data_IF_573085404128
#
_entry.id   IF_573085404128
#
_cell.length_a   1.000
_cell.length_b   1.000
_cell.length_c   1.000
_cell.angle_alpha   90.00
_cell.angle_beta   90.00
_cell.angle_gamma   90.00
#
_symmetry.space_group_name_H-M   'P 1'
#
loop_
_entity.id
_entity.type
_entity.pdbx_description
1 polymer ?
#
# COMPACT_ATOMS: atom_id res chain seq x y z
N UNK A 1 22.45 8.69 5.45
CA UNK A 1 22.05 9.56 4.11
C UNK A 1 20.58 9.46 4.04
N UNK A 2 19.70 10.77 4.25
CA UNK A 2 18.77 10.78 3.40
C UNK A 2 18.71 10.43 1.62
N UNK A 3 18.23 9.16 1.25
CA UNK A 3 17.95 9.09 0.16
C UNK A 3 16.55 10.12 -0.22
N UNK A 4 16.98 10.50 -1.63
CA UNK A 4 15.98 11.54 -1.98
C UNK A 4 15.72 10.67 -3.57
N UNK A 5 14.06 11.17 -3.92
CA UNK A 5 14.36 10.95 -5.50
C UNK A 5 14.84 12.28 -6.37
N UNK A 6 15.44 11.41 -7.38
CA UNK A 6 15.54 12.75 -8.44
C UNK A 6 14.62 12.97 -9.23
N UNK A 7 14.36 14.44 -9.39
CA UNK A 7 13.61 14.65 -11.09
C UNK A 7 13.10 13.36 -11.85
N UNK A 8 13.91 12.79 -12.64
CA UNK A 8 13.54 11.91 -13.31
C UNK A 8 13.05 11.16 -12.62
N UNK A 9 13.81 10.16 -11.29
CA UNK A 9 12.87 8.71 -10.81
C UNK A 9 11.41 9.36 -10.31
N UNK A 10 11.07 10.60 -10.08
CA UNK A 10 9.64 11.33 -9.43
C UNK A 10 8.92 11.29 -10.76
N UNK A 11 9.62 12.08 -12.49
CA UNK A 11 8.91 11.65 -13.93
C UNK A 11 8.73 10.17 -14.12
N UNK A 12 9.62 9.23 -14.12
CA UNK A 12 9.68 8.36 -14.08
C UNK A 12 8.34 7.17 -13.49
N UNK A 13 7.80 7.42 -11.77
CA UNK A 13 6.97 7.08 -10.80
C UNK A 13 5.70 7.78 -11.38
N UNK A 14 5.49 9.16 -11.71
CA UNK A 14 4.56 9.56 -11.73
C UNK A 14 3.64 8.93 -13.58
N UNK A 15 4.60 8.64 -14.85
CA UNK A 15 4.48 8.04 -15.67
C UNK A 15 4.04 6.55 -15.32
N UNK A 16 4.66 5.45 -14.55
CA UNK A 16 4.12 4.43 -14.23
C UNK A 16 2.65 4.64 -13.58
N UNK A 17 2.39 5.63 -13.01
CA UNK A 17 0.98 5.38 -12.47
C UNK A 17 -0.05 6.25 -13.12
N UNK A 18 0.84 6.76 -14.38
CA UNK A 18 -0.57 7.27 -15.46
C UNK A 18 -0.92 6.22 -16.46
N UNK A 19 0.56 5.57 -16.69
CA UNK A 19 -0.18 4.19 -17.43
C UNK A 19 -0.93 3.27 -17.17
N UNK A 20 -0.66 3.06 -15.77
CA UNK A 20 -1.64 2.08 -14.86
C UNK A 20 -3.38 2.38 -14.55
N UNK A 21 -3.06 3.57 -14.26
CA UNK A 21 -4.34 4.10 -14.31
C UNK A 21 -4.25 5.52 -15.27
N UNK A 22 -5.29 5.31 -16.64
CA UNK A 22 -5.19 6.28 -17.49
C UNK A 22 -5.83 7.78 -17.05
N UNK A 23 -6.75 7.15 -16.37
CA UNK A 23 -7.88 8.20 -15.25
C UNK A 23 -8.43 8.00 -13.99
N UNK A 24 -8.99 8.77 -13.53
CA UNK A 24 -9.49 8.74 -12.30
C UNK A 24 -10.54 9.01 -12.02
N UNK A 25 -11.83 7.87 -11.78
CA UNK A 25 -12.61 8.08 -12.13
C UNK A 25 -13.17 8.35 -10.60
N UNK A 26 -14.75 8.61 -9.88
CA UNK A 26 -15.21 9.19 -9.16
C UNK A 26 -15.17 8.21 -7.68
N UNK A 27 -15.64 6.82 -8.39
CA UNK A 27 -15.13 6.09 -6.76
C UNK A 27 -13.70 5.56 -6.72
N UNK A 28 -12.57 6.17 -7.63
CA UNK A 28 -11.12 5.74 -7.15
C UNK A 28 -10.54 7.14 -6.48
N UNK A 29 -11.28 8.76 -6.67
CA UNK A 29 -10.94 9.76 -6.62
C UNK A 29 -11.94 9.78 -5.10
N UNK A 30 -12.64 8.89 -4.29
CA UNK A 30 -13.04 9.16 -3.35
C UNK A 30 -12.79 7.81 -2.40
N UNK A 31 -12.21 7.19 -3.08
CA UNK A 31 -11.50 5.79 -2.57
C UNK A 31 -10.17 6.77 -2.10
N UNK A 32 -9.11 7.48 -2.91
CA UNK A 32 -8.37 8.11 -2.18
C UNK A 32 -7.89 8.99 -1.83
N UNK A 33 -9.53 9.60 -1.44
CA UNK A 33 -9.85 10.82 -0.87
C UNK A 33 -9.27 11.95 -1.43
N UNK A 34 -8.80 11.86 -2.80
CA UNK A 34 -8.69 13.59 -3.88
C UNK A 34 -9.53 14.58 -3.39
N UNK A 35 -10.80 14.66 -3.20
CA UNK A 35 -11.32 15.61 -2.78
C UNK A 35 -10.90 16.54 -1.83
N UNK A 36 -10.33 15.54 -0.83
CA UNK A 36 -10.22 16.04 0.23
C UNK A 36 -11.06 16.04 1.85
N UNK A 37 -12.40 15.45 1.36
CA UNK A 37 -13.84 16.13 2.31
C UNK A 37 -12.81 15.23 3.59
N UNK A 38 -12.11 13.87 3.81
CA UNK A 38 -11.23 13.41 4.84
C UNK A 38 -10.41 14.57 5.42
N UNK A 39 -10.57 14.77 6.53
CA UNK A 39 -9.28 16.08 6.77
C UNK A 39 -7.89 15.73 6.81
N UNK A 40 -7.70 14.53 7.27
CA UNK A 40 -6.20 13.70 7.13
C UNK A 40 -6.02 12.37 5.75
N UNK A 41 -6.67 12.42 4.93
CA UNK A 41 -6.48 11.82 3.75
C UNK A 41 -5.60 12.88 2.95
N UNK A 42 -4.34 12.92 3.18
CA UNK A 42 -3.15 13.45 2.50
C UNK A 42 -1.88 12.41 2.65
N UNK A 43 -2.48 11.51 2.23
CA UNK A 43 -1.66 10.38 1.54
C UNK A 43 -1.50 10.68 0.61
N UNK A 44 -2.16 10.21 -0.50
CA UNK A 44 -2.47 9.85 -2.23
C UNK A 44 -2.34 11.43 -2.76
N UNK A 45 -1.44 11.36 -3.96
CA UNK A 45 -1.77 12.28 -4.79
C UNK A 45 -2.41 12.07 -6.25
N UNK A 46 -3.13 13.10 -6.42
CA UNK A 46 -3.85 13.45 -7.96
C UNK A 46 -2.62 13.22 -8.80
N UNK A 47 -1.99 12.15 -8.94
CA UNK A 47 -0.36 12.00 -10.02
C UNK A 47 -0.45 12.55 -11.47
N UNK A 48 -1.85 12.46 -11.77
CA UNK A 48 -2.13 12.92 -13.03
C UNK A 48 -1.86 14.42 -13.63
N UNK A 49 -1.87 15.57 -11.97
CA UNK A 49 -1.87 17.07 -12.03
C UNK A 49 -0.54 17.05 -11.10
N UNK A 50 0.39 16.58 -10.48
CA UNK A 50 0.83 16.38 -10.06
C UNK A 50 2.47 16.56 -10.88
N UNK A 51 3.61 17.96 -10.28
CA UNK A 51 4.73 18.53 -10.56
C UNK A 51 5.72 18.00 -9.76
N UNK A 52 6.85 17.77 -10.38
CA UNK A 52 8.46 17.46 -9.65
C UNK A 52 8.53 19.01 -8.37
N UNK A 53 8.22 19.54 -9.05
CA UNK A 53 8.20 21.24 -8.30
C UNK A 53 7.21 21.15 -7.13
N UNK A 54 5.84 21.12 -7.29
CA UNK A 54 4.68 20.89 -5.89
C UNK A 54 5.39 19.38 -4.89
N UNK A 55 6.22 18.58 -5.20
CA UNK A 55 6.44 17.36 -4.71
C UNK A 55 7.66 18.21 -3.58
N UNK A 56 8.39 18.71 -4.66
CA UNK A 56 9.89 19.49 -4.45
C UNK A 56 9.86 20.62 -2.73
N UNK A 57 8.30 20.78 -3.27
CA UNK A 57 7.65 22.45 -1.94
C UNK A 57 7.35 21.68 -0.89
N UNK A 58 6.66 20.74 -1.18
CA UNK A 58 6.20 20.10 -0.24
C UNK A 58 6.71 19.52 0.68
N UNK A 59 8.35 18.78 0.09
CA UNK A 59 9.11 18.13 0.87
C UNK A 59 10.35 19.26 1.62
N UNK A 60 10.43 20.20 1.05
CA UNK A 60 11.15 21.34 1.53
C UNK A 60 10.22 22.12 2.84
N UNK A 61 8.69 21.97 2.89
CA UNK A 61 8.26 22.52 3.52
C UNK A 61 8.19 21.55 4.80
N UNK A 62 8.16 20.80 4.60
CA UNK A 62 7.66 18.94 5.91
C UNK A 62 9.16 19.03 6.61
N UNK A 63 10.00 19.62 5.73
CA UNK A 63 11.90 19.63 6.40
C UNK A 63 11.75 20.74 7.51
N UNK A 64 11.50 21.88 7.26
CA UNK A 64 11.26 23.48 7.55
C UNK A 64 10.00 22.72 9.19
N UNK A 65 8.82 22.57 9.08
CA UNK A 65 8.10 21.64 9.72
C UNK A 65 8.79 20.75 10.96
N UNK A 66 9.26 19.80 10.21
CA UNK A 66 10.32 18.91 11.43
C UNK A 66 11.13 19.75 12.14
N UNK A 67 11.71 20.69 11.55
CA UNK A 67 13.09 21.11 12.45
C UNK A 67 12.25 22.56 13.42
N UNK A 68 10.91 22.76 13.69
CA UNK A 68 10.07 23.77 14.22
C UNK A 68 10.26 23.14 15.73
N UNK A 69 10.34 21.87 15.93
CA UNK A 69 10.17 21.67 17.30
C UNK A 69 8.22 21.16 17.75
N UNK A 70 7.43 21.58 17.18
CA UNK A 70 5.91 21.65 17.65
C UNK A 70 5.72 20.38 18.04
N UNK A 71 4.61 20.25 18.82
CA UNK A 71 3.99 19.55 19.44
C UNK A 71 3.48 18.15 18.18
N UNK A 72 2.87 17.05 18.20
CA UNK A 72 2.85 16.25 17.42
C UNK A 72 1.33 16.81 16.58
N UNK A 73 0.21 16.93 17.54
CA UNK A 73 -1.62 17.49 16.77
C UNK A 73 -0.78 18.97 16.08
N UNK A 74 0.25 19.95 16.67
CA UNK A 74 0.46 21.26 15.83
C UNK A 74 1.25 21.02 14.76
N UNK A 75 2.20 19.76 14.76
CA UNK A 75 3.10 19.67 13.66
C UNK A 75 1.98 18.53 12.24
N UNK A 76 1.05 17.98 12.62
CA UNK A 76 0.31 17.16 11.78
C UNK A 76 -0.52 18.15 10.99
N UNK A 77 -1.08 19.17 11.63
CA UNK A 77 -1.82 20.47 11.43
C UNK A 77 -0.89 21.11 10.12
N UNK A 78 -0.10 21.82 10.74
CA UNK A 78 1.14 22.12 9.87
C UNK A 78 1.17 21.54 8.28
N UNK A 79 1.44 20.03 8.85
CA UNK A 79 1.51 19.34 7.41
C UNK A 79 0.53 19.13 6.77
N UNK A 80 -0.80 18.98 7.37
CA UNK A 80 -1.79 18.89 6.02
C UNK A 80 -1.94 20.27 5.64
N UNK A 81 -1.81 21.03 6.02
CA UNK A 81 -1.65 22.62 5.75
C UNK A 81 -0.98 22.65 4.36
N UNK A 82 -0.11 22.35 4.72
CA UNK A 82 1.37 22.48 3.93
C UNK A 82 1.19 21.72 2.21
N UNK A 83 0.57 20.00 3.07
CA UNK A 83 0.29 19.56 1.71
C UNK A 83 -0.92 20.25 0.92
N UNK A 84 -2.07 20.85 1.60
CA UNK A 84 -3.23 21.43 0.99
C UNK A 84 -2.89 22.21 0.03
N UNK A 85 -2.15 23.38 0.63
CA UNK A 85 -1.31 24.47 0.26
C UNK A 85 -0.43 24.13 -1.42
N UNK A 86 0.13 23.05 -1.10
CA UNK A 86 1.38 22.64 -2.38
C UNK A 86 0.25 21.78 -3.38
N UNK A 87 -1.22 21.34 -3.28
CA UNK A 87 -1.59 20.72 -4.08
C UNK A 87 -1.57 18.71 -4.01
N UNK A 88 -0.10 18.39 -3.64
CA UNK A 88 0.11 17.24 -3.31
C UNK A 88 0.20 16.38 -2.18
N UNK A 89 -0.09 14.85 -1.75
CA UNK A 89 -0.04 14.38 -0.81
C UNK A 89 1.26 13.93 -0.87
N UNK A 90 1.61 13.65 0.09
CA UNK A 90 2.88 12.71 1.02
C UNK A 90 3.09 11.59 0.39
N UNK A 91 2.91 10.70 -0.81
CA UNK A 91 3.47 10.20 -1.92
C UNK A 91 3.53 10.87 -3.11
N UNK A 92 3.79 10.41 -4.59
CA UNK A 92 3.59 10.60 -5.53
C UNK A 92 2.36 10.39 -6.15
N UNK A 93 1.84 9.15 -5.86
CA UNK A 93 0.76 8.61 -6.37
C UNK A 93 0.14 7.99 -5.26
N UNK A 94 -0.24 6.72 -4.47
CA UNK A 94 -1.06 6.34 -4.12
C UNK A 94 -0.16 5.93 -2.51
N UNK A 95 0.90 5.64 -2.23
CA UNK A 95 1.24 5.56 -1.25
C UNK A 95 3.28 5.27 -1.17
N UNK A 96 3.55 5.78 -0.46
CA UNK A 96 5.32 5.73 -0.41
C UNK A 96 6.08 4.71 -0.68
N UNK A 97 5.62 3.75 -0.76
CA UNK A 97 5.77 1.97 -1.10
C UNK A 97 5.57 1.64 -2.44
N UNK A 98 4.35 2.40 -2.98
CA UNK A 98 3.75 1.81 -4.29
C UNK A 98 5.16 2.59 -5.37
N UNK A 99 5.56 4.30 -4.69
CA UNK A 99 6.18 5.12 -5.64
C UNK A 99 7.75 3.96 -5.44
N UNK A 100 8.19 3.69 -4.67
CA UNK A 100 9.33 2.87 -4.66
C UNK A 100 9.55 1.75 -5.45
N UNK A 101 8.01 0.87 -5.22
CA UNK A 101 7.98 -0.29 -6.04
C UNK A 101 7.61 0.06 -7.63
N UNK A 102 7.33 0.95 -7.95
CA UNK A 102 6.96 1.35 -9.11
C UNK A 102 8.47 1.58 -9.74
N UNK A 103 9.52 2.35 -8.98
CA UNK A 103 10.80 3.25 -9.58
C UNK A 103 11.73 1.77 -9.95
N UNK A 104 11.50 0.41 -9.26
CA UNK A 104 11.87 -0.58 -9.20
C UNK A 104 11.73 -1.72 -9.96
N UNK A 105 10.42 -1.83 -9.96
CA UNK A 105 9.64 -2.91 -10.85
C UNK A 105 8.60 -2.29 -12.52
N UNK A 106 8.37 -1.56 -12.41
CA UNK A 106 7.70 -1.23 -13.26
C UNK A 106 8.15 -0.82 -14.82
N UNK A 107 7.93 -1.64 -15.58
CA UNK A 107 8.12 -1.28 -17.01
C UNK A 107 6.99 -1.56 -18.12
N UNK A 108 6.69 -0.75 -19.26
CA UNK A 108 5.79 -1.31 -20.26
C UNK A 108 5.47 -2.48 -21.22
N UNK A 109 6.56 -3.21 -21.00
CA UNK A 109 6.73 -4.44 -21.42
C UNK A 109 6.16 -5.76 -20.60
N UNK A 110 6.02 -5.55 -18.89
CA UNK A 110 5.58 -6.15 -18.33
C UNK A 110 3.83 -6.41 -17.89
N UNK A 111 3.78 -7.50 -18.18
CA UNK A 111 2.11 -7.74 -18.33
C UNK A 111 1.74 -8.86 -17.21
N UNK A 112 2.30 -8.83 -15.72
CA UNK A 112 2.25 -9.45 -14.41
C UNK A 112 2.54 -8.25 -13.31
N UNK A 113 1.24 -8.05 -12.29
CA UNK A 113 0.95 -7.25 -11.18
C UNK A 113 0.78 -8.09 -10.05
N UNK A 114 1.69 -7.52 -8.86
CA UNK A 114 0.92 -8.22 -8.01
C UNK A 114 0.83 -6.90 -6.71
N UNK A 115 -0.28 -7.26 -6.35
CA UNK A 115 -1.07 -5.82 -5.30
C UNK A 115 -0.26 -6.63 -4.08
N UNK A 116 0.13 -6.14 -2.84
CA UNK A 116 0.06 -6.29 -1.47
C UNK A 116 -0.72 -5.34 -1.07
N UNK A 117 -1.54 -6.02 -0.32
CA UNK A 117 -3.16 -5.37 0.15
C UNK A 117 -2.87 -5.25 1.89
N UNK A 118 -2.57 -4.09 2.24
CA UNK A 118 -2.51 -4.15 3.88
C UNK A 118 -3.56 -3.54 3.98
N UNK A 119 -3.77 -3.24 5.25
CA UNK A 119 -5.30 -2.60 6.15
C UNK A 119 -5.30 -1.17 5.78
N UNK A 120 -4.03 -0.80 6.76
CA UNK A 120 -4.48 0.73 6.87
C UNK A 120 -2.97 1.78 6.91
N UNK A 121 -2.79 3.21 6.44
CA UNK A 121 -1.67 3.87 6.72
C UNK A 121 -1.50 4.82 8.39
N UNK A 122 -0.88 4.25 8.89
CA UNK A 122 -0.64 5.44 10.22
C UNK A 122 -0.51 6.63 9.59
N UNK A 123 -0.66 7.70 10.91
CA UNK A 123 -0.91 9.13 11.04
C UNK A 123 0.42 9.91 10.57
N UNK A 124 0.22 10.70 9.87
CA UNK A 124 1.15 12.03 9.35
C UNK A 124 2.29 11.82 10.38
N UNK A 125 1.85 12.38 11.56
CA UNK A 125 3.10 12.34 13.10
C UNK A 125 2.38 11.32 13.82
N UNK A 126 3.31 10.64 14.18
CA UNK A 126 3.25 9.72 15.68
C UNK A 126 4.65 10.02 16.38
N UNK A 127 3.91 9.83 17.95
CA UNK A 127 4.38 10.71 19.42
C UNK A 127 5.63 10.26 19.15
N UNK A 128 6.61 8.84 18.75
CA UNK A 128 7.31 8.44 18.86
C UNK A 128 8.14 8.82 17.70
N UNK A 129 7.80 9.47 16.88
CA UNK A 129 8.70 9.97 15.62
C UNK A 129 9.39 11.26 15.60
N UNK A 130 10.43 11.57 15.57
CA UNK A 130 10.80 12.95 15.47
C UNK A 130 10.65 13.65 14.28
N UNK A 131 10.56 12.94 12.83
CA UNK A 131 10.21 12.96 11.69
C UNK A 131 9.31 12.86 11.00
N UNK A 132 8.21 13.65 10.43
CA UNK A 132 7.51 13.27 9.61
C UNK A 132 7.99 12.52 8.21
N UNK A 133 6.72 11.35 7.68
CA UNK A 133 7.02 10.97 6.02
C UNK A 133 7.07 12.38 4.79
N UNK A 134 7.32 12.81 3.88
CA UNK A 134 8.11 13.52 2.94
C UNK A 134 7.69 12.70 1.37
N UNK A 135 7.54 13.58 0.49
CA UNK A 135 7.11 13.29 -0.99
C UNK A 135 8.40 12.34 -1.63
N UNK A 136 9.39 12.91 -0.91
CA UNK A 136 10.67 12.41 -1.90
C UNK A 136 11.31 11.82 -0.88
N UNK A 137 11.24 11.47 0.22
CA UNK A 137 12.26 10.54 0.95
C UNK A 137 11.38 8.93 0.54
N UNK A 138 13.16 8.13 0.27
CA UNK A 138 13.05 7.13 -0.18
C UNK A 138 13.53 6.46 0.98
N UNK A 139 13.88 6.58 2.07
CA UNK A 139 14.17 5.78 3.41
C UNK A 139 13.37 4.79 3.96
N UNK A 140 11.88 4.58 3.28
CA UNK A 140 11.21 3.89 4.03
C UNK A 140 10.50 3.27 3.46
N UNK A 141 11.01 3.07 1.84
CA UNK A 141 10.76 1.38 0.63
C UNK A 141 10.37 0.24 1.33
N UNK A 142 9.54 0.16 0.78
CA UNK A 142 9.25 -2.03 1.03
C UNK A 142 10.84 -2.57 1.63
N UNK A 143 11.63 -2.48 0.39
CA UNK A 143 12.74 -3.22 0.62
C UNK A 143 13.78 -2.45 1.57
N UNK A 144 14.17 -1.58 2.13
CA UNK A 144 14.50 -1.30 3.21
C UNK A 144 13.97 -1.89 4.70
N UNK A 145 12.80 -2.47 4.70
CA UNK A 145 11.59 -2.69 5.90
C UNK A 145 11.88 -4.10 5.80
N UNK A 146 12.81 -4.92 6.52
CA UNK A 146 13.62 -6.49 6.37
C UNK A 146 11.84 -7.13 7.23
N UNK A 147 11.52 -6.30 8.07
CA UNK A 147 10.37 -7.35 8.99
C UNK A 147 9.11 -7.28 7.95
N UNK A 148 9.00 -6.72 7.05
CA UNK A 148 7.95 -7.17 5.87
C UNK A 148 8.39 -8.05 4.74
N UNK A 149 9.49 -7.84 4.39
CA UNK A 149 9.90 -8.91 3.13
C UNK A 149 9.49 -10.21 3.35
N UNK A 150 9.39 -11.05 4.66
CA UNK A 150 8.94 -12.36 4.31
C UNK A 150 7.23 -12.67 4.14
N UNK A 151 6.42 -11.59 4.39
CA UNK A 151 4.84 -11.22 3.35
C UNK A 151 5.27 -10.71 1.89
N UNK A 152 6.45 -10.54 1.28
CA UNK A 152 5.86 -10.00 0.26
C UNK A 152 7.24 -11.20 -0.79
N UNK A 153 6.43 -11.42 -1.99
CA UNK A 153 6.97 -12.33 -2.83
C UNK A 153 8.12 -11.63 -3.34
N UNK A 154 9.04 -12.99 -3.39
CA UNK A 154 10.40 -12.59 -4.13
C UNK A 154 10.25 -12.10 -5.29
N UNK A 155 9.20 -12.15 -6.44
CA UNK A 155 9.40 -11.50 -7.94
C UNK A 155 8.97 -10.27 -7.49
N UNK A 156 8.56 -9.87 -6.78
CA UNK A 156 8.65 -8.19 -6.54
C UNK A 156 9.65 -7.75 -6.42
N UNK A 157 10.81 -8.41 -5.68
CA UNK A 157 12.04 -7.81 -5.13
C UNK A 157 13.18 -8.06 -6.03
N UNK A 158 12.68 -9.19 -7.46
CA UNK A 158 13.53 -9.29 -8.26
C UNK A 158 13.21 -8.82 -9.60
N UNK A 159 12.06 -8.25 -9.73
CA UNK A 159 11.38 -7.28 -10.88
C UNK A 159 10.70 -8.18 -11.69
N UNK A 160 10.58 -9.57 -11.32
CA UNK A 160 9.69 -10.60 -12.35
C UNK A 160 8.47 -9.87 -12.77
N UNK A 161 7.35 -9.64 -11.42
CA UNK A 161 6.39 -8.85 -11.92
C UNK A 161 6.40 -7.17 -11.35
N UNK A 162 5.74 -5.99 -11.53
CA UNK A 162 4.96 -5.50 -11.18
C UNK A 162 4.66 -5.32 -9.40
N UNK A 163 4.89 -4.73 -8.42
CA UNK A 163 4.77 -4.58 -7.67
C UNK A 163 3.53 -3.18 -7.05
N UNK A 164 2.88 -3.36 -6.43
CA UNK A 164 1.28 -2.20 -5.86
C UNK A 164 1.53 -2.76 -4.55
N UNK A 165 1.78 -1.85 -3.73
CA UNK A 165 1.01 -1.52 -2.43
C UNK A 165 0.31 -0.72 -2.15
N UNK A 166 -1.07 -1.33 -1.68
CA UNK A 166 -1.87 -0.75 -1.48
C UNK A 166 -2.61 -0.97 -0.01
N UNK A 167 -3.25 0.11 0.69
CA UNK A 167 -4.16 -0.36 1.99
C UNK A 167 -5.18 -0.06 1.48
N UNK A 168 -6.41 -0.83 1.90
CA UNK A 168 -7.33 -1.14 1.71
C UNK A 168 -8.22 0.11 2.21
N UNK A 169 -7.82 0.59 3.40
CA UNK A 169 -8.02 2.34 3.78
C UNK A 169 -6.60 3.23 3.41
N UNK A 170 -6.73 3.82 2.22
CA UNK A 170 -5.12 4.36 1.77
C UNK A 170 -4.83 5.61 2.31
N UNK A 171 -5.52 6.20 3.88
CA UNK A 171 -5.46 7.52 4.29
C UNK A 171 -4.29 7.64 5.66
N UNK A 172 -3.69 8.57 5.77
CA UNK A 172 -3.47 9.32 7.00
C UNK A 172 -4.46 9.44 8.20
N UNK A 173 -4.08 8.84 8.75
CA UNK A 173 -5.10 8.76 10.43
C UNK A 173 -4.89 10.52 11.13
N UNK A 174 -5.33 10.76 11.89
CA UNK A 174 -5.55 12.11 12.88
C UNK A 174 -3.81 11.94 13.63
N UNK A 175 -3.07 13.25 13.84
CA UNK A 175 -1.69 12.89 14.53
C UNK A 175 -1.89 12.33 15.90
N UNK A 176 -1.04 11.12 16.34
CA UNK A 176 -1.18 10.75 17.50
C UNK A 176 -1.68 9.24 17.61
N UNK A 177 -2.90 9.12 16.52
CA UNK A 177 -4.06 8.19 16.26
C UNK A 177 -3.08 6.41 16.30
N UNK A 178 -3.39 5.69 17.33
CA UNK A 178 -2.09 4.34 17.12
C UNK A 178 -2.45 3.53 16.60
N UNK A 179 -3.72 3.43 16.31
CA UNK A 179 -4.49 2.22 15.38
C UNK A 179 -5.52 2.46 15.30
N UNK A 180 -6.12 1.63 13.68
CA UNK A 180 -7.40 2.16 12.79
C UNK A 180 -8.17 1.62 13.85
N UNK A 181 -9.51 1.98 14.44
CA UNK A 181 -10.74 1.49 15.14
C UNK A 181 -11.35 1.14 13.98
N UNK A 182 -12.78 1.16 14.15
CA UNK A 182 -13.98 0.80 12.92
C UNK A 182 -13.95 2.31 12.02
N UNK A 183 -13.58 1.87 10.36
CA UNK A 183 -13.38 2.68 9.41
C UNK A 183 -14.54 3.78 9.59
N UNK A 184 -15.68 4.00 10.33
CA UNK A 184 -16.66 4.68 10.01
C UNK A 184 -16.32 6.21 11.00
N UNK A 185 -15.50 6.04 11.78
CA UNK A 185 -14.73 7.00 12.33
C UNK A 185 -14.50 8.21 11.94
N UNK A 186 -13.73 7.78 10.50
CA UNK A 186 -13.29 8.54 9.60
C UNK A 186 -13.54 8.87 8.38
N UNK A 187 -15.18 8.45 8.19
CA UNK A 187 -15.97 8.97 7.14
C UNK A 187 -15.76 7.80 6.10
N UNK A 188 -15.45 6.49 6.26
CA UNK A 188 -15.60 5.51 5.30
C UNK A 188 -15.89 4.30 5.81
N UNK A 189 -16.63 3.62 4.67
CA UNK A 189 -17.33 2.35 4.91
C UNK A 189 -15.74 1.30 4.38
N UNK A 190 -16.15 -0.04 5.07
CA UNK A 190 -15.07 -1.20 4.22
C UNK A 190 -15.33 -1.50 3.11
N UNK A 191 -17.21 -1.31 2.60
CA UNK A 191 -18.25 -1.31 1.59
C UNK A 191 -17.58 -0.49 0.56
N UNK A 192 -16.92 1.14 0.53
CA UNK A 192 -16.36 2.37 -0.13
C UNK A 192 -15.01 1.65 -0.48
N UNK A 193 -14.10 1.37 0.92
CA UNK A 193 -12.91 0.64 0.21
C UNK A 193 -13.17 -0.57 -0.44
N UNK A 194 -13.73 -1.37 -0.54
CA UNK A 194 -13.84 -2.53 -1.10
C UNK A 194 -14.09 -2.26 -2.68
N UNK A 195 -14.87 -1.23 -2.94
CA UNK A 195 -15.72 -0.66 -4.31
C UNK A 195 -14.37 0.01 -4.71
N UNK A 196 -13.52 0.84 -3.87
CA UNK A 196 -12.42 1.32 -4.53
C UNK A 196 -11.27 0.23 -5.25
N UNK A 197 -11.22 -0.98 -4.27
CA UNK A 197 -10.22 -1.90 -4.75
C UNK A 197 -10.94 -1.91 -5.96
N UNK A 198 -12.02 -1.94 -5.99
CA UNK A 198 -12.47 -2.96 -7.50
C UNK A 198 -11.99 -2.08 -8.47
N UNK A 199 -12.29 -1.22 -8.61
CA UNK A 199 -11.73 0.09 -9.56
C UNK A 199 -10.13 -0.22 -9.73
N UNK A 200 -9.46 -0.17 -8.46
CA UNK A 200 -8.28 -0.40 -8.76
C UNK A 200 -7.76 -1.61 -9.56
N UNK A 201 -8.78 -2.37 -9.10
CA UNK A 201 -8.43 -3.98 -9.97
C UNK A 201 -8.98 -4.28 -11.59
N UNK A 202 -9.76 -3.14 -12.04
CA UNK A 202 -10.45 -2.98 -12.86
C UNK A 202 -9.06 -2.41 -13.61
N UNK A 203 -9.07 -1.16 -13.24
CA UNK A 203 -7.35 -0.53 -14.01
C UNK A 203 -6.32 -1.09 -14.72
N UNK A 204 -5.77 -2.13 -13.20
CA UNK A 204 -5.00 -2.59 -13.53
C UNK A 204 -4.94 -3.72 -14.66
N UNK A 205 -6.16 -4.46 -14.27
CA UNK A 205 -6.57 -5.81 -14.94
C UNK A 205 -6.79 -4.98 -16.66
N UNK A 206 -6.95 -3.92 -17.10
CA UNK A 206 -7.22 -2.90 -18.66
C UNK A 206 -5.49 -3.38 -18.74
N UNK A 207 -4.61 -2.99 -17.99
CA UNK A 207 -3.11 -3.02 -18.64
C UNK A 207 -2.29 -4.25 -18.54
N UNK A 208 -3.08 -4.90 -17.51
CA UNK A 208 -1.53 -5.98 -17.26
C UNK A 208 -2.99 -7.79 -17.57
N UNK A 209 -1.75 -8.53 -17.95
CA UNK A 209 -2.87 -9.78 -18.37
C UNK A 209 -2.98 -11.05 -17.14
N UNK A 210 -1.91 -10.55 -15.74
CA UNK A 210 -2.07 -10.95 -14.74
C UNK A 210 -2.37 -10.30 -13.85
N UNK A 211 -3.47 -9.99 -12.68
CA UNK A 211 -3.62 -9.34 -11.43
C UNK A 211 -3.67 -10.06 -10.09
N UNK A 212 -3.00 -10.03 -9.66
CA UNK A 212 -3.19 -11.38 -7.81
C UNK A 212 -3.13 -10.36 -6.70
N UNK A 213 -3.90 -11.04 -5.68
CA UNK A 213 -3.77 -9.84 -4.64
C UNK A 213 -3.20 -10.96 -3.86
N UNK A 214 -2.20 -9.90 -2.48
CA UNK A 214 -2.12 -10.81 -1.39
C UNK A 214 -2.11 -9.82 -0.31
N UNK A 215 -3.01 -10.00 0.55
CA UNK A 215 -3.60 -9.39 1.82
C UNK A 215 -2.52 -9.78 3.12
N UNK A 216 -2.58 -8.85 3.65
CA UNK A 216 -1.87 -8.56 4.83
C UNK A 216 -3.04 -8.43 5.95
N UNK A 217 -3.25 -9.47 7.26
CA UNK A 217 -3.89 -9.21 8.61
C UNK A 217 -5.37 -9.50 8.52
N UNK A 218 -5.78 -9.41 9.72
CA UNK A 218 -6.78 -10.36 10.08
C UNK A 218 -8.04 -9.14 9.74
N UNK A 219 -7.68 -7.54 9.66
CA UNK A 219 -9.19 -7.13 9.14
C UNK A 219 -8.81 -7.37 7.68
N UNK A 220 -8.12 -7.17 7.14
CA UNK A 220 -8.49 -6.90 5.75
C UNK A 220 -9.17 -8.18 4.85
N UNK A 221 -8.78 -10.10 5.42
CA UNK A 221 -8.76 -10.95 5.47
C UNK A 221 -10.83 -10.92 6.16
N UNK A 222 -11.15 -10.16 7.28
CA UNK A 222 -12.19 -10.17 7.60
C UNK A 222 -13.25 -9.08 6.59
N UNK A 223 -12.45 -8.65 6.22
CA UNK A 223 -13.14 -7.35 5.02
C UNK A 223 -13.46 -7.97 3.22
N UNK A 224 -12.21 -8.96 2.99
CA UNK A 224 -12.61 -9.49 1.61
C UNK A 224 -13.42 -10.95 1.98
N UNK A 225 -13.15 -11.05 2.93
CA UNK A 225 -13.66 -12.68 3.22
C UNK A 225 -15.10 -13.59 2.92
N UNK A 226 -15.64 -12.37 2.67
CA UNK A 226 -17.76 -11.98 1.74
C UNK A 226 -17.58 -12.11 0.68
N UNK A 227 -16.61 -11.50 0.21
CA UNK A 227 -16.61 -11.53 -1.49
C UNK A 227 -15.34 -12.98 -2.32
N UNK A 228 -14.92 -13.56 -1.47
CA UNK A 228 -14.58 -14.50 -2.15
C UNK A 228 -14.78 -15.70 -1.91
N UNK A 229 -14.96 -16.74 -2.95
CA UNK A 229 -15.51 -17.85 -3.32
C UNK A 229 -14.87 -19.11 -2.67
N UNK A 230 -16.07 -19.67 -2.37
CA UNK A 230 -15.76 -20.83 -1.02
C UNK A 230 -14.85 -20.06 0.38
N UNK A 231 -14.72 -18.93 0.59
CA UNK A 231 -14.09 -19.20 1.79
C UNK A 231 -14.44 -19.51 3.15
N UNK A 232 -13.93 -20.22 4.22
CA UNK A 232 -14.11 -20.85 4.89
C UNK A 232 -14.40 -20.10 6.25
N UNK A 233 -15.52 -20.27 6.96
CA UNK A 233 -15.61 -19.28 8.19
C UNK A 233 -14.52 -18.96 9.48
N UNK A 234 -13.34 -19.34 8.86
CA UNK A 234 -11.68 -19.46 9.65
C UNK A 234 -11.69 -17.91 9.79
N UNK A 235 -10.62 -18.05 11.06
CA UNK A 235 -10.27 -16.76 11.38
C UNK A 235 -9.34 -16.83 10.31
N UNK A 236 -7.91 -15.72 10.21
CA UNK A 236 -6.71 -16.18 9.41
C UNK A 236 -5.87 -16.90 9.31
N UNK A 237 -5.32 -16.96 10.65
CA UNK A 237 -4.22 -18.17 11.15
C UNK A 237 -5.00 -19.75 10.98
N UNK A 238 -6.39 -19.38 11.56
CA UNK A 238 -6.93 -20.82 11.49
C UNK A 238 -7.24 -21.96 9.76
N UNK A 239 -7.27 -20.59 8.46
CA UNK A 239 -7.51 -20.70 7.56
C UNK A 239 -5.65 -21.03 6.86
N UNK A 240 -4.90 -19.94 7.30
CA UNK A 240 -3.34 -20.49 6.82
C UNK A 240 -2.53 -21.54 7.18
N UNK A 241 -3.39 -22.54 8.60
CA UNK A 241 -2.74 -23.60 9.34
C UNK A 241 -3.86 -24.60 8.62
N UNK A 242 -4.78 -24.84 8.63
CA UNK A 242 -6.49 -25.91 8.03
C UNK A 242 -5.43 -25.73 6.13
N UNK A 243 -5.57 -24.58 5.31
CA UNK A 243 -5.66 -24.62 4.26
C UNK A 243 -4.27 -24.04 3.40
N UNK A 244 -2.84 -25.08 4.06
CA UNK A 244 -1.11 -23.95 3.42
C UNK A 244 -1.48 -24.03 2.24
N UNK A 245 -0.97 -22.93 1.48
CA UNK A 245 -0.91 -22.21 0.12
C UNK A 245 -2.06 -22.62 -0.67
N UNK A 246 -3.03 -23.16 -0.29
CA UNK A 246 -4.49 -22.87 -1.26
C UNK A 246 -4.29 -20.87 -1.62
N UNK A 247 -4.92 -21.00 -2.84
CA UNK A 247 -5.24 -19.67 -3.60
C UNK A 247 -6.66 -19.51 -3.52
N UNK A 248 -7.51 -18.44 -3.42
CA UNK A 248 -8.21 -18.45 -3.67
C UNK A 248 -9.07 -17.63 -4.60
N UNK A 249 -9.85 -17.29 -4.65
CA UNK A 249 -10.96 -15.99 -6.08
C UNK A 249 -11.40 -15.67 -5.30
N UNK A 250 -11.46 -14.15 -6.21
CA UNK A 250 -12.78 -13.42 -5.63
C UNK A 250 -12.80 -12.66 -7.15
N UNK A 251 -14.09 -12.12 -7.21
CA UNK A 251 -14.47 -11.66 -8.61
C UNK A 251 -14.25 -9.97 -8.48
N UNK A 252 -13.56 -9.47 -9.13
CA UNK A 252 -13.92 -8.03 -9.31
C UNK A 252 -13.79 -7.60 -10.55
N UNK A 253 -14.65 -6.48 -11.35
CA UNK A 253 -15.13 -6.28 -12.65
C UNK A 253 -14.76 -7.49 -13.78
N UNK A 254 -15.29 -8.51 -13.45
CA UNK A 254 -16.30 -9.56 -14.44
C UNK A 254 -14.72 -10.32 -14.80
N UNK A 255 -13.09 -9.85 -13.68
CA UNK A 255 -12.47 -11.23 -13.79
C UNK A 255 -12.30 -12.02 -12.49
N UNK A 256 -12.02 -13.07 -12.37
CA UNK A 256 -11.63 -14.10 -11.36
C UNK A 256 -10.57 -13.29 -11.04
N UNK A 257 -9.86 -12.70 -9.60
CA UNK A 257 -8.39 -12.47 -8.97
C UNK A 257 -8.35 -13.29 -7.95
N UNK A 258 -7.05 -13.66 -8.16
CA UNK A 258 -6.07 -14.84 -7.32
C UNK A 258 -5.86 -14.36 -6.12
N UNK A 259 -5.87 -14.72 -4.97
CA UNK A 259 -6.15 -14.06 -3.62
C UNK A 259 -5.46 -15.12 -2.60
N UNK A 260 -4.16 -14.28 -2.25
CA UNK A 260 -3.49 -15.16 -1.38
C UNK A 260 -4.04 -14.37 0.41
N UNK A 261 -4.45 -14.47 1.44
CA UNK A 261 -4.75 -14.24 2.90
C UNK A 261 -3.38 -14.67 3.46
N UNK A 262 -2.54 -13.55 3.76
CA UNK A 262 -1.67 -13.70 5.04
C UNK A 262 -1.20 -12.65 6.42
N UNK A 263 -0.66 -13.57 7.26
CA UNK A 263 -0.73 -12.80 8.87
C UNK A 263 0.20 -11.42 8.16
N UNK A 264 0.05 -10.50 9.35
CA UNK A 264 0.62 -8.96 9.02
C UNK A 264 1.37 -9.02 9.32
N UNK A 265 2.78 -8.20 8.09
CA UNK A 265 4.47 -8.83 9.24
C UNK A 265 4.44 -7.92 10.33
N UNK A 266 3.88 -7.10 10.59
CA UNK A 266 4.12 -6.26 11.74
C UNK A 266 4.15 -7.31 13.12
N UNK A 267 3.29 -8.28 12.65
CA UNK A 267 3.53 -9.55 13.61
C UNK A 267 4.45 -10.05 13.75
N UNK A 268 5.69 -10.39 13.35
CA UNK A 268 6.84 -11.34 13.30
C UNK A 268 6.38 -12.20 13.93
N UNK A 269 5.89 -12.67 15.38
CA UNK A 269 5.98 -13.78 15.28
C UNK A 269 4.94 -14.85 15.23
N UNK A 270 4.00 -14.53 14.28
CA UNK A 270 3.14 -15.21 12.81
C UNK A 270 4.43 -16.18 12.13
N UNK A 271 5.36 -15.21 11.48
CA UNK A 271 6.95 -15.61 10.50
C UNK A 271 7.04 -16.50 11.31
N UNK A 272 7.20 -16.68 12.23
CA UNK A 272 7.98 -17.70 13.00
C UNK A 272 7.76 -19.05 13.47
N UNK A 273 6.03 -19.53 13.22
CA UNK A 273 5.45 -20.42 13.10
C UNK A 273 5.23 -21.49 11.58
N UNK A 274 6.10 -22.60 11.56
CA UNK A 274 6.00 -23.41 10.72
C UNK A 274 5.00 -23.37 9.71
N UNK A 275 3.64 -23.34 10.66
CA UNK A 275 2.43 -23.52 9.64
C UNK A 275 2.05 -22.42 8.82
N UNK A 276 2.61 -21.58 9.67
CA UNK A 276 2.15 -20.28 8.27
C UNK A 276 3.23 -19.67 7.77
N UNK A 277 4.71 -19.93 7.97
CA UNK A 277 5.51 -19.91 6.84
C UNK A 277 5.50 -20.82 5.65
N UNK A 278 4.83 -22.20 6.12
CA UNK A 278 4.59 -23.18 4.81
C UNK A 278 3.53 -22.53 4.04
N UNK A 279 2.26 -22.13 4.44
CA UNK A 279 1.69 -21.62 3.80
C UNK A 279 1.67 -20.27 2.56
N UNK A 280 2.47 -19.13 3.08
CA UNK A 280 3.34 -18.28 2.78
C UNK A 280 4.25 -18.84 1.43
N UNK A 281 5.09 -19.67 1.91
CA UNK A 281 5.92 -20.29 0.74
C UNK A 281 5.19 -20.50 -0.48
N UNK A 282 4.45 -22.04 -0.02
CA UNK A 282 3.45 -22.86 -1.16
C UNK A 282 2.74 -22.01 -1.54
N UNK A 283 2.01 -20.37 -0.81
CA UNK A 283 0.84 -19.73 -1.62
C UNK A 283 1.75 -18.87 -2.84
N UNK A 284 3.14 -18.80 -2.66
CA UNK A 284 4.05 -17.65 -3.32
C UNK A 284 4.36 -18.69 -5.08
N UNK A 285 4.49 -19.77 -4.27
CA UNK A 285 4.74 -20.64 -5.29
C UNK A 285 3.93 -21.08 -5.84
N UNK A 286 2.94 -21.34 -5.47
CA UNK A 286 1.40 -21.78 -6.87
C UNK A 286 1.22 -20.28 -7.70
N UNK A 287 1.14 -19.28 -6.98
CA UNK A 287 1.05 -18.07 -7.84
C UNK A 287 2.39 -17.88 -8.89
N UNK A 288 3.37 -18.49 -8.71
CA UNK A 288 4.46 -18.46 -9.75
C UNK A 288 4.99 -17.11 -9.21
N UNK A 289 5.32 -16.57 -8.20
CA UNK A 289 5.91 -15.18 -7.42
C UNK A 289 7.23 -15.90 -7.23
N UNK A 290 7.73 -17.24 -6.83
CA UNK A 290 8.99 -17.56 -6.41
C UNK A 290 8.45 -17.70 -4.82
N UNK A 291 9.95 -18.72 -4.30
CA UNK A 291 10.30 -18.88 -3.11
C UNK A 291 10.06 -18.18 -1.96
N UNK A 292 9.56 -17.74 -1.10
CA UNK A 292 10.36 -17.10 -0.18
C UNK A 292 12.05 -17.11 0.35
N UNK A 293 12.84 -16.58 0.85
CA UNK A 293 14.05 -16.91 0.87
C UNK A 293 14.14 -17.21 2.13
N UNK A 294 14.05 -18.43 2.24
CA UNK A 294 14.21 -19.22 3.80
C UNK A 294 15.30 -18.40 5.11
N UNK A 295 14.92 -17.91 5.63
CA UNK A 295 15.33 -17.05 6.76
C UNK A 295 16.33 -17.78 7.39
N UNK A 296 17.46 -17.90 6.67
CA UNK A 296 19.10 -18.18 7.68
C UNK A 296 19.55 -17.37 8.72
N UNK A 297 18.04 -17.57 10.07
CA UNK A 297 18.63 -17.56 11.36
C UNK A 297 19.36 -18.55 11.81
N UNK A 298 19.98 -19.13 11.90
CA UNK A 298 20.82 -19.86 12.59
C UNK A 298 20.60 -19.07 13.97
#
# INVERSE_FOLDING_TARGET
MDVLYERGEVERILTAYKDIFPSIGTSLSKYWGLSRERPWSYVTTDFHRATYEQLKLLHDRTRAIDAMGLPTNEKGVALRDASAACGVGFSMGICPWTDHLLLKTYSPEKKSLTILLGHDWYPIVVENRERSDSPLRNGDALHYTPKYMPAAPPAIFDGSTVGLFLNLYPDYRPPGDGKCGALHTYGITYKECLDGLDEVVEATSARFQTVRVISWGANVWTAMRARVRNAPPLTLMGYAKGRPGEILTFESAGKEIEYLPIAHPSHPGNFHQAAHLSHVSLGFEAMGLGLPEKSTTN
#
